data_IF_816211949945
#
_entry.id   IF_816211949945
#
_cell.length_a   1.000
_cell.length_b   1.000
_cell.length_c   1.000
_cell.angle_alpha   90.00
_cell.angle_beta   90.00
_cell.angle_gamma   90.00
#
_symmetry.space_group_name_H-M   'P 1'
#
loop_
_entity.id
_entity.type
_entity.pdbx_description
1 polymer ?
#
# COMPACT_ATOMS: atom_id res chain seq x y z
N UNK A 1 25.85 -22.91 4.15
CA UNK A 1 26.22 -22.44 5.64
C UNK A 1 26.97 -20.93 5.85
N UNK A 2 26.75 -20.36 5.06
CA UNK A 2 27.30 -18.47 5.32
C UNK A 2 26.34 -17.57 5.92
N UNK A 3 25.37 -17.81 6.33
CA UNK A 3 24.52 -17.20 7.37
C UNK A 3 25.03 -17.36 9.04
N UNK A 4 25.96 -18.55 8.91
CA UNK A 4 26.15 -18.45 10.85
C UNK A 4 27.46 -17.87 10.91
N UNK A 5 28.01 -17.25 10.19
CA UNK A 5 29.43 -16.26 10.38
C UNK A 5 29.44 -14.57 10.13
N UNK A 6 28.03 -14.19 10.04
CA UNK A 6 28.07 -12.70 9.58
C UNK A 6 27.59 -12.10 10.97
N UNK A 7 26.86 -13.16 11.91
CA UNK A 7 26.02 -12.50 12.77
C UNK A 7 27.49 -12.46 14.37
N UNK A 8 28.43 -12.86 14.19
CA UNK A 8 29.28 -12.14 15.49
C UNK A 8 30.18 -11.39 15.43
N UNK A 9 29.99 -10.68 14.35
CA UNK A 9 30.95 -8.64 14.76
C UNK A 9 29.92 -8.07 13.99
N UNK A 10 29.59 -6.81 15.09
CA UNK A 10 28.61 -5.67 14.96
C UNK A 10 27.44 -6.16 14.76
N UNK A 11 25.96 -5.71 15.13
CA UNK A 11 25.85 -4.26 15.93
C UNK A 11 24.45 -4.54 16.91
N UNK A 12 23.97 -4.22 17.68
CA UNK A 12 22.52 -3.98 18.79
C UNK A 12 21.47 -3.31 18.32
N UNK A 13 22.30 -2.37 17.18
CA UNK A 13 21.13 -1.21 16.73
C UNK A 13 20.49 -1.93 15.34
N UNK A 14 21.16 -3.02 14.48
CA UNK A 14 19.83 -3.18 13.35
C UNK A 14 18.88 -4.15 13.27
N UNK A 15 18.81 -4.59 14.29
CA UNK A 15 17.70 -5.60 14.35
C UNK A 15 16.65 -4.89 15.12
N UNK A 16 16.65 -3.82 15.54
CA UNK A 16 15.17 -2.81 15.93
C UNK A 16 14.94 -2.10 15.09
N UNK A 17 16.11 -1.73 14.14
CA UNK A 17 15.32 -0.94 13.03
C UNK A 17 14.64 -1.48 12.05
N UNK A 18 15.07 -2.55 11.58
CA UNK A 18 14.58 -3.57 10.75
C UNK A 18 13.57 -3.87 11.02
N UNK A 19 13.26 -4.52 12.30
CA UNK A 19 11.67 -4.63 12.75
C UNK A 19 10.99 -3.56 12.61
N UNK A 20 11.26 -2.42 13.26
CA UNK A 20 10.28 -1.19 13.08
C UNK A 20 9.96 -0.82 11.52
N UNK A 21 10.95 -0.73 10.49
CA UNK A 21 10.84 -0.90 8.87
C UNK A 21 9.91 -1.64 8.40
N UNK A 22 10.07 -2.94 8.97
CA UNK A 22 8.94 -3.81 8.02
C UNK A 22 7.59 -3.77 9.28
N UNK A 23 7.68 -4.03 10.43
CA UNK A 23 6.40 -3.53 10.92
C UNK A 23 5.71 -2.32 10.61
N UNK A 24 6.08 -1.46 10.68
CA UNK A 24 5.86 0.44 10.01
C UNK A 24 5.05 0.36 8.54
N UNK A 25 5.68 -1.15 7.57
CA UNK A 25 5.44 -1.26 6.19
C UNK A 25 3.90 -2.13 6.19
N UNK A 26 4.11 -3.15 6.89
CA UNK A 26 3.22 -4.02 7.27
C UNK A 26 2.03 -3.52 7.48
N UNK A 27 2.06 -2.47 8.59
CA UNK A 27 1.33 -2.00 9.35
C UNK A 27 0.02 -0.80 8.96
N UNK A 28 1.11 0.13 7.95
CA UNK A 28 -0.15 1.12 6.82
C UNK A 28 -0.53 -0.22 5.48
N UNK A 29 0.42 -1.07 5.30
CA UNK A 29 -0.32 -1.82 4.00
C UNK A 29 -1.29 -2.46 4.67
N UNK A 30 -1.65 -3.04 6.15
CA UNK A 30 -2.98 -3.33 6.32
C UNK A 30 -4.02 -2.30 6.83
N UNK A 31 -3.90 -1.41 7.07
CA UNK A 31 -4.50 0.21 6.59
C UNK A 31 -5.26 -0.10 5.82
N UNK A 32 -5.26 -0.32 4.57
CA UNK A 32 -5.70 -0.99 3.32
C UNK A 32 -6.80 -1.28 3.23
N UNK A 33 -6.37 -2.51 4.01
CA UNK A 33 -7.48 -3.70 4.02
C UNK A 33 -8.42 -3.71 5.67
N UNK A 34 -8.19 -3.58 6.57
CA UNK A 34 -8.65 -3.18 8.10
C UNK A 34 -8.75 -1.86 9.00
N UNK A 35 -9.79 -1.74 9.21
CA UNK A 35 -9.58 -0.82 10.20
C UNK A 35 -9.05 -0.52 11.28
N UNK A 36 -7.34 -0.40 11.49
CA UNK A 36 -6.55 -0.67 12.51
C UNK A 36 -6.83 0.37 13.49
N UNK A 37 -6.97 1.84 13.04
CA UNK A 37 -6.82 2.47 14.38
C UNK A 37 -8.19 2.58 14.78
N UNK A 38 -9.27 1.79 14.61
CA UNK A 38 -10.11 1.29 15.34
C UNK A 38 -10.10 -0.26 16.20
N UNK A 39 -8.96 -1.00 16.31
CA UNK A 39 -8.82 -2.47 16.70
C UNK A 39 -7.13 -1.78 17.67
N UNK A 40 -6.60 -1.30 17.61
CA UNK A 40 -5.57 -1.06 18.31
C UNK A 40 -6.05 0.48 19.59
N UNK A 41 -5.98 -0.02 20.69
CA UNK A 41 -6.09 0.78 21.56
C UNK A 41 -4.99 1.94 21.49
N UNK A 42 -5.34 3.45 21.30
CA UNK A 42 -4.17 4.38 21.52
C UNK A 42 -3.43 3.96 22.92
N UNK A 43 -2.54 3.57 23.02
CA UNK A 43 -1.31 3.26 23.89
C UNK A 43 -0.95 4.67 24.59
N UNK A 44 -1.84 5.49 25.40
CA UNK A 44 -1.47 6.26 26.57
C UNK A 44 -0.58 6.20 27.59
N UNK A 45 0.34 6.64 26.66
CA UNK A 45 1.81 6.59 27.88
C UNK A 45 1.36 8.06 28.49
N UNK A 46 0.93 7.30 29.72
CA UNK A 46 1.05 8.86 31.02
C UNK A 46 2.56 9.15 31.75
N UNK A 47 3.20 10.03 30.57
CA UNK A 47 4.07 10.85 30.58
C UNK A 47 3.39 11.64 31.93
N UNK A 48 3.75 11.54 33.10
CA UNK A 48 3.07 11.94 34.27
C UNK A 48 4.33 13.39 33.76
N UNK A 49 3.75 14.71 33.15
CA UNK A 49 4.12 16.02 33.69
C UNK A 49 3.67 16.56 32.78
N UNK A 50 2.74 17.61 32.78
CA UNK A 50 1.64 18.73 32.34
C UNK A 50 2.03 19.09 30.72
N UNK A 51 1.65 18.37 29.84
CA UNK A 51 1.24 19.06 28.84
C UNK A 51 -0.45 18.20 28.15
N UNK A 52 -0.93 19.09 27.93
CA UNK A 52 -2.48 18.82 26.57
C UNK A 52 -1.83 17.67 25.55
N UNK A 53 -1.37 16.69 25.53
CA UNK A 53 -1.76 15.86 24.54
C UNK A 53 -2.25 15.65 23.84
N UNK A 54 -2.49 16.58 22.65
CA UNK A 54 -2.84 16.29 20.96
C UNK A 54 -3.40 14.11 20.92
N UNK A 55 -4.51 13.40 21.02
CA UNK A 55 -4.45 12.62 20.62
C UNK A 55 -3.94 12.54 18.95
N UNK A 56 -2.40 12.32 19.47
CA UNK A 56 -1.85 11.86 17.92
C UNK A 56 -1.97 10.68 17.89
N UNK A 57 -2.66 10.37 16.79
CA UNK A 57 -2.30 8.98 16.08
C UNK A 57 -1.10 8.33 15.87
N UNK A 58 -0.66 7.47 16.56
CA UNK A 58 0.38 6.76 16.44
C UNK A 58 1.26 5.88 14.91
N UNK A 59 -0.38 5.87 14.07
CA UNK A 59 0.18 5.51 12.50
C UNK A 59 0.41 6.63 11.73
N UNK A 60 -0.11 7.41 12.29
CA UNK A 60 -0.02 8.95 11.19
C UNK A 60 1.90 9.05 10.53
N UNK A 61 1.13 9.18 9.07
CA UNK A 61 2.95 9.92 8.91
C UNK A 61 3.93 10.62 9.23
N UNK A 62 3.07 11.81 9.96
CA UNK A 62 4.21 12.58 10.97
C UNK A 62 4.58 11.31 12.17
N UNK A 63 3.72 10.58 12.62
CA UNK A 63 4.17 9.28 13.42
C UNK A 63 5.76 8.56 13.15
N UNK A 64 5.21 7.86 12.06
CA UNK A 64 5.51 7.03 10.99
C UNK A 64 7.22 8.03 10.98
N UNK A 65 7.07 8.98 10.48
CA UNK A 65 8.37 9.49 9.72
C UNK A 65 9.46 9.82 11.22
N UNK A 66 9.44 9.68 12.19
CA UNK A 66 10.02 10.36 13.52
C UNK A 66 11.24 8.98 13.58
N UNK A 67 10.50 7.87 13.37
CA UNK A 67 11.36 6.76 13.16
C UNK A 67 12.34 6.35 11.91
N UNK A 68 12.20 7.11 11.04
CA UNK A 68 12.45 7.17 10.04
C UNK A 68 14.04 7.95 9.40
N UNK A 69 14.98 7.56 8.73
CA UNK A 69 16.25 8.30 8.82
C UNK A 69 16.04 9.33 7.58
N UNK A 70 15.73 10.43 7.47
CA UNK A 70 15.41 11.37 6.05
C UNK A 70 16.05 11.58 5.09
N UNK A 71 17.63 10.80 5.08
CA UNK A 71 19.04 11.09 4.29
C UNK A 71 18.27 9.66 3.18
N UNK A 72 17.55 8.84 3.60
CA UNK A 72 17.93 7.46 3.20
C UNK A 72 16.37 7.67 2.81
N UNK A 73 15.22 8.34 2.65
CA UNK A 73 13.33 8.23 2.74
C UNK A 73 13.43 7.65 1.27
N UNK A 74 13.90 8.23 0.32
CA UNK A 74 13.75 7.73 -1.34
C UNK A 74 14.53 6.24 -1.24
N UNK A 75 15.19 5.65 -0.20
CA UNK A 75 15.75 4.72 -1.00
C UNK A 75 14.89 3.65 -0.94
N UNK A 76 15.16 2.83 -1.66
CA UNK A 76 14.22 1.27 -1.43
C UNK A 76 14.89 0.35 -0.19
N UNK A 77 14.05 0.34 0.39
CA UNK A 77 14.03 -0.98 1.44
C UNK A 77 14.00 -2.58 0.73
N UNK A 78 15.26 -2.73 0.84
CA UNK A 78 15.56 -4.04 0.47
C UNK A 78 14.48 -5.29 1.01
N UNK A 79 13.86 -5.23 2.54
CA UNK A 79 12.91 -6.25 2.79
C UNK A 79 11.33 -6.05 2.69
N UNK A 80 10.99 -5.13 2.10
CA UNK A 80 9.28 -4.19 1.94
C UNK A 80 9.35 -3.79 0.54
N UNK A 81 10.75 -3.85 -0.37
CA UNK A 81 10.33 -3.33 -1.83
C UNK A 81 9.68 -2.04 -2.29
N UNK A 82 9.52 -1.31 -1.93
CA UNK A 82 9.54 -0.04 -1.59
C UNK A 82 10.47 1.56 -0.78
N UNK A 83 10.43 2.45 -0.88
CA UNK A 83 10.76 3.60 0.00
C UNK A 83 10.01 3.71 1.31
N UNK A 84 10.76 4.22 2.42
CA UNK A 84 10.06 5.11 3.29
C UNK A 84 9.24 6.01 2.88
N UNK A 85 9.58 6.79 1.69
CA UNK A 85 8.97 8.15 1.21
C UNK A 85 7.62 7.78 0.32
N UNK A 86 7.43 6.60 -0.22
CA UNK A 86 6.34 5.35 -0.52
C UNK A 86 5.25 5.15 0.13
N UNK A 87 6.05 4.56 1.37
CA UNK A 87 5.10 3.65 2.32
C UNK A 87 4.34 4.96 3.12
N UNK A 88 5.16 6.39 3.39
CA UNK A 88 4.42 7.40 3.67
C UNK A 88 3.46 7.96 2.93
N UNK A 89 3.51 7.80 1.72
CA UNK A 89 2.35 8.45 1.07
C UNK A 89 0.91 7.68 0.57
N UNK A 90 1.75 6.22 0.49
CA UNK A 90 0.19 5.44 1.11
C UNK A 90 -0.69 5.62 2.45
N UNK A 91 0.23 5.97 3.34
CA UNK A 91 -0.52 6.13 4.87
C UNK A 91 -1.39 7.43 4.35
N UNK A 92 -0.74 8.83 4.00
CA UNK A 92 -1.50 9.65 3.51
C UNK A 92 -2.70 9.38 2.87
N UNK A 93 -2.18 8.72 1.48
CA UNK A 93 -3.76 8.25 0.90
C UNK A 93 -4.41 7.56 2.02
N UNK A 94 -4.62 6.53 2.24
CA UNK A 94 -4.97 5.94 3.36
C UNK A 94 -6.22 6.83 4.35
N UNK A 95 -5.67 7.94 4.97
CA UNK A 95 -6.10 8.51 5.37
C UNK A 95 -7.02 9.48 5.13
N UNK A 96 -7.36 9.31 4.01
CA UNK A 96 -8.81 10.04 3.08
C UNK A 96 -9.55 9.60 3.18
N UNK A 97 -9.71 7.88 4.10
CA UNK A 97 -11.10 7.21 4.85
C UNK A 97 -11.37 8.25 5.58
N UNK A 98 -10.25 8.40 6.91
CA UNK A 98 -10.99 9.61 7.83
C UNK A 98 -11.27 11.05 7.64
N UNK A 99 -10.88 11.53 6.66
CA UNK A 99 -11.41 12.67 6.37
C UNK A 99 -12.41 12.60 5.68
N UNK A 100 -12.54 12.01 4.80
CA UNK A 100 -14.35 11.20 4.20
C UNK A 100 -15.67 11.11 4.94
N UNK A 101 -14.80 10.70 6.29
CA UNK A 101 -15.80 10.64 7.55
C UNK A 101 -16.29 11.80 8.26
N UNK A 102 -15.24 12.00 8.61
CA UNK A 102 -14.75 13.44 9.12
C UNK A 102 -16.33 14.85 8.29
N UNK A 103 -16.02 14.88 6.97
CA UNK A 103 -17.00 15.34 6.16
C UNK A 103 -18.66 15.09 6.50
N UNK A 104 -18.58 14.35 7.36
CA UNK A 104 -20.34 14.12 7.70
C UNK A 104 -20.31 14.14 9.56
N UNK A 105 -19.19 14.40 10.24
CA UNK A 105 -19.20 14.71 11.42
C UNK A 105 -19.72 16.49 11.70
N UNK A 106 -20.81 16.94 12.74
CA UNK A 106 -21.38 17.98 12.94
C UNK A 106 -20.15 18.89 13.50
N UNK A 107 -20.24 19.77 13.03
CA UNK A 107 -19.69 21.37 13.67
C UNK A 107 -18.69 22.27 12.70
N UNK A 108 -18.67 21.56 10.86
CA UNK A 108 -17.51 22.79 10.45
C UNK A 108 -18.17 22.89 9.16
N UNK A 109 -18.30 23.76 8.39
CA UNK A 109 -18.97 24.22 7.00
C UNK A 109 -18.31 23.02 5.86
N UNK A 110 -18.89 22.15 5.64
CA UNK A 110 -18.50 21.14 4.57
C UNK A 110 -18.15 21.67 3.32
N UNK A 111 -18.21 22.81 2.77
CA UNK A 111 -17.65 23.43 1.25
C UNK A 111 -16.14 23.22 1.97
N UNK A 112 -15.71 24.02 3.39
CA UNK A 112 -14.28 24.18 3.83
C UNK A 112 -13.71 22.70 3.45
N UNK A 113 -13.70 21.95 4.03
CA UNK A 113 -13.63 20.37 4.32
C UNK A 113 -13.50 19.97 2.95
N UNK A 114 -14.45 19.59 1.82
CA UNK A 114 -14.09 19.26 0.52
C UNK A 114 -13.18 20.02 -0.06
N UNK A 115 -13.11 21.16 0.00
CA UNK A 115 -11.82 21.93 -0.53
C UNK A 115 -10.55 21.76 0.03
N UNK A 116 -10.35 21.44 1.35
CA UNK A 116 -9.09 20.55 2.17
C UNK A 116 -8.76 19.26 1.39
N UNK A 117 -9.60 18.18 1.41
CA UNK A 117 -9.93 16.94 0.59
C UNK A 117 -9.05 17.01 -0.72
N UNK A 118 -9.81 18.18 -1.52
CA UNK A 118 -9.66 18.23 -2.90
C UNK A 118 -8.11 18.66 -3.46
N UNK A 119 -7.78 19.43 -2.30
CA UNK A 119 -6.06 20.40 -2.12
C UNK A 119 -5.17 19.21 -1.68
N UNK A 120 -6.25 18.14 -0.73
CA UNK A 120 -5.07 17.05 -0.47
C UNK A 120 -5.03 16.04 -1.54
N UNK A 121 -5.76 15.78 -2.21
CA UNK A 121 -5.85 14.94 -3.43
C UNK A 121 -4.59 15.35 -4.93
N UNK A 122 -5.11 16.61 -4.58
CA UNK A 122 -3.91 16.88 -5.78
C UNK A 122 -2.68 16.91 -5.33
N UNK A 123 -1.98 17.47 -4.00
CA UNK A 123 -1.28 17.13 -3.17
C UNK A 123 -0.13 15.80 -3.23
N UNK A 124 -1.20 14.81 -3.23
CA UNK A 124 -0.80 13.44 -3.39
C UNK A 124 -0.33 13.02 -4.61
N UNK A 125 -1.09 13.23 -5.87
CA UNK A 125 -1.23 13.02 -7.30
C UNK A 125 0.38 13.40 -7.75
N UNK A 126 0.37 14.68 -7.23
CA UNK A 126 2.03 15.58 -7.63
C UNK A 126 3.30 15.07 -7.01
N UNK A 127 2.76 14.74 -5.59
CA UNK A 127 4.06 14.07 -4.84
C UNK A 127 4.26 12.29 -4.93
N UNK A 128 3.09 11.40 -5.51
CA UNK A 128 3.29 10.10 -6.47
C UNK A 128 3.98 10.48 -7.77
N UNK A 129 3.40 11.13 -8.44
CA UNK A 129 4.31 11.23 -9.92
C UNK A 129 5.66 12.12 -9.72
N UNK A 130 5.84 12.75 -8.57
CA UNK A 130 7.22 13.30 -8.69
C UNK A 130 8.39 12.39 -7.73
N UNK A 131 7.53 11.57 -7.16
CA UNK A 131 8.65 10.23 -6.57
C UNK A 131 9.38 9.41 -7.13
N UNK A 132 10.62 9.66 -6.64
CA UNK A 132 11.67 8.51 -7.66
C UNK A 132 12.06 7.28 -6.43
N UNK A 133 12.18 6.95 -6.84
CA UNK A 133 12.88 5.39 -5.81
C UNK A 133 14.21 5.59 -6.26
N UNK A 134 15.10 5.40 -5.47
CA UNK A 134 16.23 5.48 -5.30
C UNK A 134 17.37 4.25 -4.70
N UNK A 135 17.85 3.09 -5.35
CA UNK A 135 18.56 2.59 -5.30
C UNK A 135 19.40 2.17 -3.82
N UNK A 136 19.60 1.32 -3.20
CA UNK A 136 20.31 1.27 -1.80
C UNK A 136 21.62 1.56 -2.12
N UNK A 137 22.02 2.39 -1.10
CA UNK A 137 23.82 2.66 -1.68
C UNK A 137 24.66 1.65 -2.07
N UNK A 138 24.24 0.36 -0.76
CA UNK A 138 25.04 -0.76 -1.25
C UNK A 138 25.24 -1.69 -2.49
N UNK A 139 24.15 -1.49 -3.14
CA UNK A 139 23.70 -2.03 -4.85
C UNK A 139 24.19 -0.85 -5.68
N UNK A 140 24.49 0.24 -5.19
CA UNK A 140 24.74 1.68 -6.34
C UNK A 140 26.06 1.71 -6.66
N UNK A 141 27.44 0.95 -5.42
CA UNK A 141 28.36 1.10 -5.30
C UNK A 141 29.07 0.34 -5.60
N UNK A 142 28.51 -1.37 -5.89
CA UNK A 142 29.03 -2.43 -6.40
C UNK A 142 29.45 -2.62 -8.41
N UNK A 143 30.45 -3.10 -7.84
CA UNK A 143 30.29 -3.72 -9.75
C UNK A 143 29.84 -4.43 -10.58
N UNK A 144 29.26 -4.20 -11.64
CA UNK A 144 28.26 -4.90 -12.33
C UNK A 144 28.76 -6.14 -12.70
N UNK A 145 28.15 -6.94 -12.05
CA UNK A 145 28.02 -8.78 -12.54
C UNK A 145 26.71 -8.59 -13.22
N UNK A 146 26.16 -9.65 -13.90
CA UNK A 146 24.72 -9.95 -14.52
C UNK A 146 23.88 -10.17 -13.67
N UNK A 147 24.01 -10.70 -12.51
CA UNK A 147 23.39 -10.80 -11.48
C UNK A 147 23.24 -9.39 -10.28
N UNK A 148 24.04 -8.99 -10.40
CA UNK A 148 24.11 -7.28 -9.77
C UNK A 148 22.49 -6.51 -10.67
N UNK A 149 22.61 -6.84 -12.01
CA UNK A 149 21.85 -5.81 -12.73
C UNK A 149 20.46 -6.46 -12.62
N UNK A 150 20.39 -7.82 -12.47
CA UNK A 150 19.25 -8.52 -12.48
C UNK A 150 18.59 -8.23 -11.17
N UNK A 151 19.03 -8.20 -10.01
CA UNK A 151 18.61 -7.97 -9.21
C UNK A 151 17.90 -6.34 -8.65
N UNK A 152 19.13 -5.39 -9.38
CA UNK A 152 18.66 -3.96 -9.36
C UNK A 152 17.19 -4.12 -9.65
N UNK A 153 17.12 -4.54 -11.20
CA UNK A 153 16.17 -4.18 -11.88
C UNK A 153 14.40 -4.82 -11.68
N UNK A 154 14.67 -6.26 -10.63
CA UNK A 154 13.85 -6.54 -10.11
C UNK A 154 13.34 -5.80 -8.53
N UNK A 155 14.29 -5.31 -8.04
CA UNK A 155 14.13 -4.31 -7.05
C UNK A 155 13.09 -2.81 -7.64
N UNK A 156 13.63 -2.53 -8.84
CA UNK A 156 13.10 -1.15 -9.57
C UNK A 156 11.67 -1.52 -10.14
N UNK A 157 11.57 -2.69 -10.53
CA UNK A 157 9.99 -3.22 -11.05
C UNK A 157 9.13 -3.21 -9.78
N UNK A 158 9.71 -3.51 -8.52
CA UNK A 158 9.00 -4.12 -7.37
C UNK A 158 8.92 -2.59 -6.37
N UNK A 159 9.51 -1.51 -7.06
CA UNK A 159 9.31 -0.54 -6.28
C UNK A 159 8.17 0.42 -7.39
N UNK A 160 8.36 0.23 -8.33
CA UNK A 160 7.42 0.66 -9.19
C UNK A 160 5.95 0.17 -9.13
N UNK A 161 6.20 -0.90 -9.10
CA UNK A 161 4.80 -1.62 -9.12
C UNK A 161 4.01 -0.88 -8.07
N UNK A 162 4.84 -0.45 -6.92
CA UNK A 162 4.31 0.22 -5.45
C UNK A 162 3.19 1.72 -5.71
N UNK A 163 4.71 2.27 -6.72
CA UNK A 163 4.46 3.49 -6.96
C UNK A 163 3.05 3.95 -7.73
N UNK A 164 2.64 2.49 -8.82
CA UNK A 164 1.85 2.33 -9.73
C UNK A 164 0.36 2.23 -9.01
N UNK A 165 0.57 1.32 -8.21
CA UNK A 165 -0.43 0.87 -7.10
C UNK A 165 -1.07 1.54 -6.13
N UNK A 166 -0.35 2.48 -5.74
CA UNK A 166 -0.54 4.18 -4.95
C UNK A 166 -1.15 4.74 -6.06
N UNK A 167 -1.08 5.16 -7.15
CA UNK A 167 -1.88 5.97 -8.28
C UNK A 167 -3.01 5.20 -8.22
N UNK A 168 -3.11 4.04 -8.06
CA UNK A 168 -4.90 3.28 -8.08
C UNK A 168 -5.26 3.53 -6.73
N UNK A 169 -4.71 2.96 -5.97
CA UNK A 169 -5.28 3.41 -4.39
C UNK A 169 -6.06 4.91 -4.33
N UNK A 170 -5.28 6.11 -4.85
CA UNK A 170 -5.56 6.95 -4.55
C UNK A 170 -6.66 7.55 -5.46
N UNK A 171 -6.84 7.12 -6.65
CA UNK A 171 -7.52 7.13 -7.77
C UNK A 171 -8.92 6.45 -7.53
N UNK A 172 -9.33 5.04 -6.55
CA UNK A 172 -10.06 4.58 -5.82
C UNK A 172 -10.84 5.66 -4.99
N UNK A 173 -9.72 5.98 -3.71
CA UNK A 173 -10.01 7.12 -2.73
C UNK A 173 -10.52 8.17 -2.99
N UNK A 174 -10.53 8.60 -4.59
CA UNK A 174 -11.02 9.81 -4.91
C UNK A 174 -12.02 10.38 -5.64
N UNK A 175 -12.88 8.78 -5.66
CA UNK A 175 -14.24 8.88 -6.71
C UNK A 175 -15.07 9.13 -5.64
N UNK A 176 -16.12 9.99 -6.19
CA UNK A 176 -17.31 10.83 -5.82
C UNK A 176 -18.54 9.74 -4.84
N UNK A 177 -18.42 8.67 -5.13
CA UNK A 177 -18.34 7.07 -3.79
C UNK A 177 -18.48 6.68 -3.29
N UNK A 178 -16.43 7.15 -3.02
CA UNK A 178 -16.01 6.92 -1.56
C UNK A 178 -15.94 8.56 -0.86
N UNK A 179 -15.81 9.56 -1.58
CA UNK A 179 -15.52 10.53 -0.53
C UNK A 179 -17.34 10.79 0.10
N UNK A 180 -18.20 10.48 -0.70
CA UNK A 180 -19.47 10.62 -0.16
C UNK A 180 -20.24 11.90 -0.50
N UNK A 181 -19.76 12.39 -1.86
CA UNK A 181 -20.19 13.59 -2.14
C UNK A 181 -19.96 13.58 -3.64
N UNK A 182 -21.23 14.43 -4.33
CA UNK A 182 -20.77 14.38 -6.02
C UNK A 182 -20.81 15.81 -6.36
N UNK A 183 -19.09 14.97 -6.78
CA UNK A 183 -18.40 16.21 -7.55
C UNK A 183 -18.23 16.27 -9.03
N UNK A 184 -18.67 17.75 -9.48
CA UNK A 184 -18.57 17.46 -10.88
C UNK A 184 -17.21 17.40 -11.89
N UNK A 185 -16.56 17.35 -11.06
CA UNK A 185 -14.77 16.64 -11.18
C UNK A 185 -14.27 15.92 -10.71
N UNK A 186 -14.27 14.71 -11.24
CA UNK A 186 -13.65 13.38 -10.31
C UNK A 186 -12.06 13.89 -11.03
N UNK A 187 -11.50 14.12 -9.78
CA UNK A 187 -10.03 13.51 -9.40
C UNK A 187 -9.04 13.20 -9.38
N UNK A 188 -10.23 11.51 -9.63
CA UNK A 188 -9.77 10.16 -10.26
C UNK A 188 -9.24 10.14 -11.68
N UNK A 189 -7.68 9.32 -11.39
CA UNK A 189 -7.72 8.93 -12.82
C UNK A 189 -8.80 8.39 -14.01
N UNK A 190 -8.83 8.60 -15.11
CA UNK A 190 -9.71 8.33 -16.41
C UNK A 190 -8.99 7.06 -16.28
N UNK A 191 -10.60 6.39 -17.30
CA UNK A 191 -10.44 5.02 -17.33
C UNK A 191 -9.26 4.03 -17.83
N UNK A 192 -8.72 5.26 -18.97
CA UNK A 192 -7.47 4.46 -20.09
C UNK A 192 -6.36 4.69 -18.81
N UNK A 193 -6.26 5.96 -18.36
CA UNK A 193 -4.51 5.61 -17.13
C UNK A 193 -4.89 4.55 -16.24
N UNK A 194 -5.60 4.67 -15.84
CA UNK A 194 -6.45 3.46 -14.75
C UNK A 194 -6.07 1.88 -15.32
N UNK A 195 -6.12 2.00 -16.42
CA UNK A 195 -5.98 0.43 -17.34
C UNK A 195 -4.79 0.15 -17.67
N UNK A 196 -4.26 1.29 -18.01
CA UNK A 196 -2.79 1.47 -18.09
C UNK A 196 -1.98 1.33 -16.85
N UNK A 197 -2.32 1.79 -15.96
CA UNK A 197 -1.31 1.20 -14.44
C UNK A 197 -1.55 -0.31 -14.30
N UNK A 198 -2.91 -0.81 -14.18
CA UNK A 198 -3.15 -1.91 -14.21
C UNK A 198 -2.47 -3.01 -15.13
N UNK A 199 -2.55 -2.84 -16.29
CA UNK A 199 -1.64 -3.52 -17.33
C UNK A 199 0.22 -3.63 -16.86
N UNK A 200 0.78 -2.56 -16.55
CA UNK A 200 2.12 -2.12 -16.33
C UNK A 200 2.22 -2.69 -15.15
N UNK A 201 1.51 -2.84 -14.10
CA UNK A 201 1.85 -3.31 -12.70
C UNK A 201 1.96 -4.76 -12.91
N UNK A 202 0.93 -5.49 -13.61
CA UNK A 202 0.59 -6.74 -14.11
C UNK A 202 1.91 -7.30 -14.64
N UNK A 203 2.44 -6.35 -15.77
CA UNK A 203 3.42 -6.65 -16.39
C UNK A 203 5.09 -6.73 -15.55
N UNK A 204 5.23 -5.91 -14.54
CA UNK A 204 6.20 -5.65 -13.93
C UNK A 204 5.99 -7.10 -12.40
N UNK A 205 5.11 -7.29 -12.15
CA UNK A 205 4.63 -8.89 -10.93
C UNK A 205 4.83 -9.90 -12.28
N UNK A 206 4.59 -10.09 -13.78
CA UNK A 206 4.93 -11.01 -14.30
C UNK A 206 6.65 -10.86 -14.31
N UNK A 207 6.91 -9.77 -14.54
CA UNK A 207 8.52 -9.70 -15.21
C UNK A 207 9.37 -10.62 -13.24
N UNK A 208 8.72 -9.86 -12.79
CA UNK A 208 9.45 -10.47 -11.24
C UNK A 208 9.13 -11.64 -11.36
N UNK A 209 7.86 -12.79 -10.93
CA UNK A 209 7.43 -14.04 -10.96
C UNK A 209 8.04 -14.63 -12.00
N UNK A 210 8.35 -14.68 -13.04
CA UNK A 210 8.97 -15.26 -14.11
C UNK A 210 10.34 -15.30 -13.82
N UNK A 211 11.04 -14.64 -13.26
CA UNK A 211 12.59 -14.56 -13.36
C UNK A 211 12.88 -15.38 -12.20
N UNK A 212 12.17 -15.38 -11.20
CA UNK A 212 12.75 -15.96 -9.83
C UNK A 212 12.46 -17.41 -9.49
N UNK A 213 13.09 -18.12 -8.96
CA UNK A 213 12.63 -19.39 -8.68
C UNK A 213 11.98 -19.40 -7.03
N UNK A 214 12.22 -18.74 -6.35
CA UNK A 214 11.54 -18.41 -4.80
C UNK A 214 11.26 -17.39 -5.04
N UNK A 215 10.06 -16.50 -4.58
CA UNK A 215 9.77 -15.40 -4.34
C UNK A 215 10.20 -14.84 -3.03
N UNK A 216 11.03 -13.87 -3.04
CA UNK A 216 11.22 -12.91 -1.26
C UNK A 216 10.43 -12.54 -1.02
N UNK A 217 10.49 -12.06 0.43
CA UNK A 217 9.60 -11.54 1.47
C UNK A 217 8.89 -10.09 0.68
N UNK A 218 9.50 -9.63 0.25
CA UNK A 218 9.14 -8.04 -0.20
C UNK A 218 8.68 -8.31 -1.73
N UNK A 219 8.30 -9.69 -1.86
CA UNK A 219 7.40 -9.56 -3.99
C UNK A 219 6.50 -8.90 -3.82
N UNK A 220 6.29 -8.25 -4.93
CA UNK A 220 4.44 -6.58 -4.76
C UNK A 220 3.65 -7.97 -4.92
N UNK A 221 2.94 -8.56 -3.98
CA UNK A 221 1.75 -9.20 -3.74
C UNK A 221 0.81 -7.90 -3.61
N UNK A 222 1.19 -6.95 -2.74
CA UNK A 222 0.21 -5.70 -2.55
C UNK A 222 -0.51 -5.13 -3.48
N UNK A 223 0.58 -4.33 -4.83
CA UNK A 223 0.31 -4.03 -6.05
C UNK A 223 -0.32 -4.80 -6.78
N UNK A 224 0.12 -6.26 -7.09
CA UNK A 224 -0.67 -7.76 -7.45
C UNK A 224 -2.20 -7.61 -7.47
N UNK A 225 -2.29 -7.17 -5.53
CA UNK A 225 -4.02 -7.07 -5.14
C UNK A 225 -4.46 -5.81 -5.66
N UNK A 226 -4.02 -4.64 -5.49
CA UNK A 226 -4.95 -3.20 -5.60
C UNK A 226 -4.72 -3.80 -7.34
N UNK A 227 -3.82 -4.04 -8.07
CA UNK A 227 -4.11 -4.09 -9.57
C UNK A 227 -4.92 -4.94 -9.86
N UNK A 228 -5.60 -5.76 -9.56
CA UNK A 228 -6.59 -6.85 -9.53
C UNK A 228 -7.79 -6.63 -9.30
N UNK A 229 -8.26 -5.70 -8.07
CA UNK A 229 -9.24 -5.43 -7.46
C UNK A 229 -9.23 -3.95 -8.44
N UNK A 230 -8.55 -3.75 -9.00
CA UNK A 230 -9.00 -2.29 -10.14
C UNK A 230 -9.18 -3.12 -11.30
N UNK A 231 -9.41 -4.11 -11.73
CA UNK A 231 -9.12 -4.64 -12.97
C UNK A 231 -10.28 -5.21 -13.55
N UNK A 232 -10.96 -4.63 -14.69
CA UNK A 232 -12.27 -4.70 -14.76
C UNK A 232 -12.86 -5.63 -16.06
N UNK A 233 -11.67 -5.92 -16.99
CA UNK A 233 -11.65 -6.79 -17.98
C UNK A 233 -10.95 -8.36 -18.11
N UNK A 234 -11.69 -9.17 -18.78
CA UNK A 234 -11.32 -10.02 -18.33
C UNK A 234 -9.65 -11.30 -18.65
N UNK A 235 -9.53 -10.16 -20.45
CA UNK A 235 -7.92 -10.49 -20.02
C UNK A 235 -6.90 -10.06 -18.97
N UNK A 236 -7.26 -8.86 -18.01
CA UNK A 236 -6.40 -8.05 -16.66
C UNK A 236 -6.78 -9.52 -16.09
N UNK A 237 -7.68 -9.58 -15.87
CA UNK A 237 -8.35 -10.94 -14.70
C UNK A 237 -7.70 -12.15 -14.33
N UNK A 238 -7.50 -12.96 -15.94
CA UNK A 238 -6.91 -13.99 -16.39
C UNK A 238 -4.91 -13.98 -16.31
N UNK A 239 -4.72 -12.80 -16.30
CA UNK A 239 -3.45 -12.65 -15.94
C UNK A 239 -3.23 -12.54 -14.85
N UNK A 240 -3.78 -11.58 -14.03
CA UNK A 240 -3.69 -11.68 -12.74
C UNK A 240 -3.76 -13.28 -11.43
N UNK A 241 -4.92 -13.97 -12.36
CA UNK A 241 -5.16 -15.04 -11.46
C UNK A 241 -3.94 -15.90 -11.97
N UNK A 242 -3.27 -15.84 -12.95
CA UNK A 242 -1.85 -16.97 -13.47
C UNK A 242 -1.17 -16.10 -12.55
N UNK A 243 -0.70 -15.18 -11.97
CA UNK A 243 0.35 -14.57 -11.07
C UNK A 243 0.49 -14.77 -9.93
N UNK A 244 -0.99 -15.05 -9.20
CA UNK A 244 -1.43 -15.39 -8.23
C UNK A 244 -0.69 -16.89 -7.54
N UNK A 245 -1.12 -17.37 -9.20
CA UNK A 245 -0.83 -19.31 -8.99
C UNK A 245 0.61 -19.43 -8.90
N UNK A 246 1.24 -18.55 -10.01
CA UNK A 246 2.34 -18.67 -9.98
C UNK A 246 3.54 -18.51 -9.12
N UNK A 247 2.90 -17.65 -8.00
CA UNK A 247 3.62 -16.91 -6.82
C UNK A 247 3.23 -18.13 -5.76
N UNK A 248 2.18 -18.63 -5.20
CA UNK A 248 1.67 -20.06 -4.42
C UNK A 248 2.96 -20.95 -5.03
N UNK A 249 2.92 -21.14 -6.31
CA UNK A 249 4.15 -22.35 -6.63
C UNK A 249 5.40 -22.50 -5.93
N UNK A 250 5.96 -20.90 -5.87
CA UNK A 250 7.06 -20.46 -5.39
C UNK A 250 7.68 -20.40 -4.12
N UNK A 251 6.10 -19.94 -3.74
CA UNK A 251 6.26 -19.62 -2.40
C UNK A 251 5.19 -19.92 -1.67
N UNK A 252 4.50 -20.48 -0.32
CA UNK A 252 3.73 -20.99 0.16
C UNK A 252 2.90 -19.82 1.29
N UNK A 253 3.31 -18.53 0.80
CA UNK A 253 2.74 -17.32 1.75
C UNK A 253 1.21 -17.45 1.78
N UNK A 254 0.58 -17.36 2.75
CA UNK A 254 -0.82 -17.60 3.49
C UNK A 254 -1.32 -16.25 2.74
N UNK A 255 -1.18 -15.25 2.89
CA UNK A 255 -1.42 -13.88 2.16
C UNK A 255 -1.42 -13.65 0.63
N UNK A 256 -0.69 -14.70 0.33
CA UNK A 256 -1.22 -14.89 -1.55
C UNK A 256 -2.38 -15.49 -1.72
N UNK A 257 -2.83 -16.69 -0.77
CA UNK A 257 -4.28 -17.45 -1.32
C UNK A 257 -5.20 -16.18 -0.92
N UNK A 258 -4.82 -15.83 0.46
CA UNK A 258 -5.71 -14.72 1.23
C UNK A 258 -6.48 -13.26 0.41
N UNK A 259 -5.15 -12.92 -0.57
CA UNK A 259 -5.33 -11.89 -1.53
C UNK A 259 -5.91 -12.67 -2.47
N UNK A 260 -5.59 -13.62 -2.84
CA UNK A 260 -6.67 -14.34 -4.48
C UNK A 260 -8.16 -14.18 -3.75
N UNK A 261 -8.24 -14.93 -3.20
CA UNK A 261 -9.84 -15.21 -3.00
C UNK A 261 -10.64 -14.05 -2.72
N UNK A 262 -9.80 -12.72 -1.95
CA UNK A 262 -10.71 -11.61 -1.78
C UNK A 262 -10.60 -11.22 -3.42
N UNK A 263 -9.93 -11.24 -4.10
CA UNK A 263 -10.02 -10.67 -5.86
C UNK A 263 -11.00 -11.36 -6.38
N UNK A 264 -11.13 -12.84 -6.42
CA UNK A 264 -12.17 -13.40 -7.05
C UNK A 264 -13.63 -12.93 -6.71
N UNK A 265 -14.02 -13.04 -5.10
CA UNK A 265 -14.81 -12.92 -4.49
C UNK A 265 -15.29 -11.53 -5.09
N UNK A 266 -14.93 -10.54 -5.25
CA UNK A 266 -14.85 -8.91 -5.85
C UNK A 266 -15.14 -9.27 -6.67
N UNK A 267 -14.65 -9.88 -7.62
CA UNK A 267 -15.59 -9.86 -9.65
C UNK A 267 -16.33 -10.68 -9.37
N UNK A 268 -17.01 -11.40 -8.73
CA UNK A 268 -17.73 -12.55 -8.25
C UNK A 268 -18.87 -11.32 -7.96
N UNK A 269 -18.53 -10.46 -7.15
CA UNK A 269 -19.18 -9.56 -6.88
C UNK A 269 -20.03 -8.71 -7.42
N UNK A 270 -18.93 -8.10 -8.67
CA UNK A 270 -18.96 -7.04 -9.03
C UNK A 270 -20.09 -7.39 -10.71
N UNK A 271 -20.17 -8.99 -10.76
CA UNK A 271 -20.78 -9.37 -11.53
C UNK A 271 -22.34 -9.72 -11.10
N UNK A 272 -22.41 -10.03 -10.32
CA UNK A 272 -23.65 -10.08 -9.22
C UNK A 272 -24.78 -9.09 -9.22
N UNK A 273 -23.86 -7.43 -9.26
CA UNK A 273 -24.43 -6.90 -8.36
C UNK A 273 -25.28 -5.89 -9.59
N UNK A 274 -26.75 -5.30 -9.42
CA UNK A 274 -26.91 -4.06 -9.80
C UNK A 274 -27.04 -2.79 -9.63
N UNK A 275 -26.70 -2.28 -10.45
CA UNK A 275 -26.59 -0.58 -10.02
C UNK A 275 -27.60 0.21 -8.45
N UNK A 276 -26.86 0.10 -7.69
CA UNK A 276 -27.66 0.63 -6.32
C UNK A 276 -27.07 0.25 -4.86
N UNK A 277 -26.07 -1.30 -5.00
CA UNK A 277 -25.58 -0.95 -3.81
C UNK A 277 -24.44 -0.27 -3.15
N UNK A 278 -24.48 1.03 -2.31
CA UNK A 278 -23.45 2.33 -1.85
C UNK A 278 -22.35 1.20 -1.81
N UNK A 279 -21.36 1.38 -1.97
CA UNK A 279 -20.02 2.18 -1.36
C UNK A 279 -20.52 2.53 -0.13
N UNK A 280 -20.05 2.39 0.54
CA UNK A 280 -20.26 3.34 2.25
C UNK A 280 -18.95 4.18 2.18
N UNK A 281 -18.71 5.40 2.24
CA UNK A 281 -18.01 6.63 2.31
C UNK A 281 -17.07 6.25 3.30
N UNK A 282 -15.63 6.68 2.85
CA UNK A 282 -14.50 6.31 3.33
C UNK A 282 -14.09 4.58 3.29
N UNK A 283 -14.76 3.99 2.41
CA UNK A 283 -14.59 2.64 2.73
C UNK A 283 -13.90 1.92 0.93
N UNK A 284 -13.03 1.25 0.89
CA UNK A 284 -13.11 0.95 -0.57
C UNK A 284 -13.59 -0.78 -0.56
N UNK A 285 -14.06 -0.79 -1.96
CA UNK A 285 -15.44 -2.09 -2.22
C UNK A 285 -14.60 -3.75 -1.88
N UNK A 286 -13.10 -3.85 -1.79
CA UNK A 286 -12.70 -4.84 -1.56
C UNK A 286 -13.10 -4.83 0.18
N UNK A 287 -13.26 -3.68 0.52
CA UNK A 287 -12.95 -3.93 2.11
C UNK A 287 -14.43 -4.57 2.58
N UNK A 288 -15.64 -4.41 2.08
CA UNK A 288 -16.69 -4.98 2.11
C UNK A 288 -17.00 -6.74 1.94
N UNK A 289 -16.00 -7.03 0.97
CA UNK A 289 -15.77 -8.58 0.69
C UNK A 289 -14.87 -9.25 1.87
N UNK A 290 -13.96 -8.38 2.68
CA UNK A 290 -13.49 -8.88 3.64
C UNK A 290 -13.97 -8.87 5.29
N UNK A 291 -14.86 -8.26 5.17
CA UNK A 291 -16.12 -7.75 6.60
C UNK A 291 -17.03 -9.14 5.70
N UNK A 292 -17.54 -9.60 4.55
CA UNK A 292 -18.13 -10.65 4.12
C UNK A 292 -17.57 -11.88 4.80
N UNK A 293 -16.20 -11.87 4.50
CA UNK A 293 -14.96 -13.17 5.01
C UNK A 293 -15.40 -13.40 6.19
N UNK A 294 -15.47 -12.65 7.08
CA UNK A 294 -15.41 -12.49 8.46
C UNK A 294 -13.64 -11.62 9.15
N UNK A 295 -13.42 -12.05 8.02
CA UNK A 295 -11.32 -11.91 8.66
C UNK A 295 -11.20 -10.53 8.90
N UNK A 296 -10.75 -10.23 10.05
CA UNK A 296 -10.01 -9.32 10.90
C UNK A 296 -8.95 -9.77 11.16
N UNK A 297 -8.08 -8.38 11.66
CA UNK A 297 -6.61 -8.40 11.35
C UNK A 297 -6.43 -9.38 12.62
N UNK A 298 -5.79 -10.57 12.94
CA UNK A 298 -5.27 -11.33 13.87
C UNK A 298 -3.80 -10.67 13.92
N UNK A 299 -3.49 -10.08 14.86
CA UNK A 299 -2.38 -9.22 15.50
C UNK A 299 -1.51 -10.44 16.09
N UNK A 300 -1.62 -11.66 15.57
CA UNK A 300 -1.26 -13.05 16.21
C UNK A 300 0.28 -13.44 15.47
#
# INVERSE_FOLDING_TARGET
MVIKQRIRRHTTTYVPRLFMSYFSAHLVLAKSLFPIDKVLPVVELRSDLSSVEEDACWTSSESLSKAMEPDTLREIDVWNGMSNRMLLLINDILSLKDDAQALYEEGTEVEEKRSAIEAKIITLQRNLQDTTHLLPESLRRCQDSAELVHRRRLLEYTGESYRLAACLLLSEASTPAFLGYTSEHSLSLDITRKQRHVDYILSLVESIVSSLDHLPISWPLWPLFIASCCSTFEPEKERALAQFQAAQAKAPYENTVRAQTVVELLWQRRELYVAGDRTRTGRFEWELVMEFLGWQTSFA
#
